data_IF_516407194786
#
_entry.id   IF_516407194786
#
_cell.length_a   1.000
_cell.length_b   1.000
_cell.length_c   1.000
_cell.angle_alpha   90.00
_cell.angle_beta   90.00
_cell.angle_gamma   90.00
#
_symmetry.space_group_name_H-M   'P 1'
#
loop_
_entity.id
_entity.type
_entity.pdbx_description
1 polymer ?
#
# COMPACT_ATOMS: atom_id res chain seq x y z
N UNK A 1 -5.53 -12.29 -2.13
CA UNK A 1 -6.29 -11.75 -0.44
C UNK A 1 -5.51 -10.58 -1.37
N UNK A 2 -6.45 -9.53 -0.25
CA UNK A 2 -5.61 -8.18 -0.30
C UNK A 2 -4.52 -7.85 -0.48
N UNK A 3 -3.80 -8.46 1.12
CA UNK A 3 -2.25 -8.29 1.70
C UNK A 3 -1.46 -8.54 -0.32
N UNK A 4 -1.70 -9.49 -0.59
CA UNK A 4 -0.82 -10.23 -1.73
C UNK A 4 -0.70 -9.21 -2.73
N UNK A 5 -2.40 -8.80 -3.38
CA UNK A 5 -2.10 -7.65 -4.33
C UNK A 5 -1.29 -6.42 -3.79
N UNK A 6 -1.21 -5.90 -2.93
CA UNK A 6 -0.96 -4.46 -2.26
C UNK A 6 0.67 -4.77 -2.47
N UNK A 7 0.99 -6.14 -1.99
CA UNK A 7 2.37 -6.38 -2.06
C UNK A 7 3.27 -6.47 -3.04
N UNK A 8 2.50 -6.83 -4.03
CA UNK A 8 3.31 -7.32 -5.79
C UNK A 8 2.81 -5.59 -6.20
N UNK A 9 1.81 -4.86 -6.33
CA UNK A 9 2.09 -3.38 -6.60
C UNK A 9 3.27 -2.65 -6.02
N UNK A 10 3.67 -2.34 -4.27
CA UNK A 10 4.89 -1.75 -3.62
C UNK A 10 5.81 -3.08 -4.71
N UNK A 11 5.85 -4.15 -4.60
CA UNK A 11 7.23 -4.87 -5.04
C UNK A 11 7.36 -3.83 -6.29
N UNK A 12 6.69 -4.32 -7.73
CA UNK A 12 6.60 -3.45 -8.57
C UNK A 12 7.02 -1.75 -8.77
N UNK A 13 6.50 -1.17 -7.53
CA UNK A 13 7.14 0.36 -8.10
C UNK A 13 7.80 0.62 -7.59
N UNK A 14 8.31 -0.12 -6.23
CA UNK A 14 9.46 0.02 -5.71
C UNK A 14 10.73 -0.50 -6.18
N UNK A 15 10.57 -1.50 -6.97
CA UNK A 15 11.63 -2.34 -7.78
C UNK A 15 12.73 -3.12 -6.96
N UNK A 16 12.01 -3.79 -5.97
CA UNK A 16 11.82 -4.83 -4.74
C UNK A 16 11.59 -6.22 -4.86
N UNK A 17 12.03 -7.01 -4.30
CA UNK A 17 11.32 -8.69 -4.11
C UNK A 17 10.49 -8.41 -3.28
N UNK A 18 9.17 -8.68 -3.95
CA UNK A 18 8.19 -8.86 -3.00
C UNK A 18 8.42 -9.89 -1.55
N UNK A 19 9.34 -10.98 -1.38
CA UNK A 19 9.50 -11.62 -0.34
C UNK A 19 9.88 -10.71 1.18
N UNK A 20 10.53 -9.65 1.03
CA UNK A 20 10.96 -8.49 1.81
C UNK A 20 9.85 -7.81 2.13
N UNK A 21 8.77 -7.92 1.65
CA UNK A 21 7.50 -7.11 2.22
C UNK A 21 6.65 -7.88 2.80
N UNK A 22 6.11 -7.56 4.19
CA UNK A 22 5.66 -8.34 5.41
C UNK A 22 4.37 -6.91 5.49
N UNK A 23 3.43 -7.23 6.66
CA UNK A 23 2.38 -6.61 7.05
C UNK A 23 3.33 -5.33 8.19
N UNK A 24 4.18 -5.89 8.74
CA UNK A 24 4.83 -4.40 9.39
C UNK A 24 5.72 -3.77 8.39
N UNK A 25 6.07 -4.20 7.28
CA UNK A 25 7.19 -3.00 6.51
C UNK A 25 6.14 -1.52 6.63
N UNK A 26 6.95 -0.88 7.04
CA UNK A 26 6.64 0.82 6.56
C UNK A 26 6.96 0.98 5.31
N UNK A 27 6.31 2.24 4.79
CA UNK A 27 6.76 3.04 3.58
C UNK A 27 7.66 3.55 3.70
N UNK A 28 7.64 4.22 4.68
CA UNK A 28 8.65 5.78 5.31
C UNK A 28 10.02 5.22 5.18
N UNK A 29 10.01 4.28 6.45
CA UNK A 29 11.91 3.78 6.97
C UNK A 29 11.79 2.56 6.30
N UNK A 30 11.49 1.34 5.92
CA UNK A 30 11.59 0.04 5.55
C UNK A 30 12.06 0.28 3.44
N UNK A 31 10.58 0.69 3.23
CA UNK A 31 10.95 0.84 1.34
C UNK A 31 11.56 2.23 1.31
N UNK A 32 11.67 2.98 2.42
CA UNK A 32 12.29 4.05 1.68
C UNK A 32 11.34 5.18 0.60
N UNK A 33 10.27 5.33 0.96
CA UNK A 33 9.03 5.80 0.02
C UNK A 33 8.92 7.41 0.30
N UNK A 34 8.91 8.12 -0.65
CA UNK A 34 8.46 9.19 -0.42
C UNK A 34 6.93 9.74 -0.64
N UNK A 35 6.60 10.99 -0.30
CA UNK A 35 5.21 11.14 -0.93
C UNK A 35 4.75 10.62 -1.97
N UNK A 36 5.47 10.90 -3.21
CA UNK A 36 5.29 10.52 -4.27
C UNK A 36 5.34 9.23 -4.47
N UNK A 37 6.25 8.58 -4.03
CA UNK A 37 5.83 6.58 -4.45
C UNK A 37 4.36 6.53 -3.62
N UNK A 38 4.17 6.89 -2.15
CA UNK A 38 3.02 6.66 -1.76
C UNK A 38 1.71 6.88 -2.58
N UNK A 39 1.77 7.82 -2.98
CA UNK A 39 0.77 8.83 -3.80
C UNK A 39 0.34 7.71 -4.63
N UNK A 40 1.39 7.30 -6.05
CA UNK A 40 1.52 6.31 -6.97
C UNK A 40 0.55 4.87 -6.60
N UNK A 41 1.43 4.40 -5.52
CA UNK A 41 1.04 2.79 -5.03
C UNK A 41 -0.44 3.26 -4.68
N UNK A 42 -0.88 4.01 -3.41
CA UNK A 42 -2.27 3.81 -3.39
C UNK A 42 -3.27 4.65 -4.84
N UNK A 43 -3.02 5.16 -5.79
CA UNK A 43 -3.57 5.46 -7.23
C UNK A 43 -3.66 4.12 -7.83
N UNK A 44 -2.89 3.26 -7.90
CA UNK A 44 -2.97 1.77 -8.22
C UNK A 44 -4.06 0.88 -7.50
N UNK A 45 -3.97 0.96 -6.34
CA UNK A 45 -4.75 0.52 -5.36
C UNK A 45 -6.41 0.61 -5.37
N UNK A 46 -6.10 1.75 -5.83
CA UNK A 46 -7.71 2.20 -6.03
C UNK A 46 -8.45 1.82 -7.49
N UNK A 47 -7.37 1.82 -8.13
CA UNK A 47 -7.73 1.48 -9.81
C UNK A 47 -7.92 -0.39 -9.54
N UNK A 48 -6.76 -0.90 -9.26
CA UNK A 48 -7.05 -2.58 -8.88
C UNK A 48 -8.18 -2.94 -7.79
N UNK A 49 -8.44 -2.47 -7.18
CA UNK A 49 -9.80 -2.90 -6.09
C UNK A 49 -11.08 -1.58 -6.05
N UNK A 50 -11.13 -0.78 -7.62
CA UNK A 50 -12.42 -0.12 -7.73
C UNK A 50 -13.01 0.87 -5.92
N UNK A 51 -11.66 1.02 -5.05
CA UNK A 51 -12.05 1.63 -4.02
C UNK A 51 -11.68 3.15 -4.15
N UNK A 52 -11.93 4.05 -3.14
CA UNK A 52 -10.68 5.37 -2.64
C UNK A 52 -10.79 5.42 -1.72
N UNK A 53 -9.09 6.15 -1.41
CA UNK A 53 -8.87 6.63 -0.05
C UNK A 53 -9.18 7.96 0.02
N UNK A 54 -8.86 8.32 1.46
CA UNK A 54 -9.67 9.41 1.97
C UNK A 54 -7.82 10.00 2.16
N UNK A 55 -7.69 11.25 1.65
CA UNK A 55 -6.60 12.01 2.18
C UNK A 55 -6.08 11.86 3.53
N UNK A 56 -7.48 11.55 4.82
CA UNK A 56 -6.43 11.36 5.93
C UNK A 56 -6.20 9.89 6.02
N UNK A 57 -7.34 9.17 5.16
CA UNK A 57 -6.57 7.98 5.33
C UNK A 57 -5.42 7.71 4.58
N UNK A 58 -4.76 7.93 3.56
CA UNK A 58 -3.98 8.05 3.00
C UNK A 58 -2.31 8.67 3.74
N UNK A 59 -2.86 9.56 4.49
CA UNK A 59 -1.57 9.91 5.41
C UNK A 59 -1.29 9.10 6.56
N UNK A 60 -2.31 8.47 7.25
CA UNK A 60 -1.93 8.01 8.75
C UNK A 60 -1.93 6.19 8.39
N UNK A 61 -2.11 5.85 7.24
CA UNK A 61 -1.14 4.86 6.29
C UNK A 61 0.44 4.57 6.93
N UNK A 62 0.93 3.80 7.50
CA UNK A 62 2.42 3.81 8.24
C UNK A 62 2.75 2.38 7.73
N UNK A 63 2.34 1.56 7.64
CA UNK A 63 2.54 0.09 7.37
C UNK A 63 1.65 -0.50 6.29
N UNK A 64 2.51 -1.85 5.25
CA UNK A 64 1.22 -2.19 4.46
C UNK A 64 0.41 -2.88 4.63
N UNK A 65 0.70 -3.63 6.32
CA UNK A 65 -0.68 -4.15 7.03
C UNK A 65 -1.60 -3.05 7.32
N UNK A 66 -1.46 -2.06 7.73
CA UNK A 66 -2.67 -1.38 7.59
C UNK A 66 -3.15 -0.03 6.24
N UNK A 67 -2.65 -0.50 5.46
CA UNK A 67 -3.09 -0.38 3.79
C UNK A 67 -3.85 -1.52 3.35
N UNK A 68 -3.84 -2.71 3.91
CA UNK A 68 -4.42 -3.69 3.70
C UNK A 68 -5.58 -3.95 3.97
N UNK A 69 -5.74 -3.48 5.66
CA UNK A 69 -6.80 -3.09 6.32
C UNK A 69 -7.90 -2.53 5.77
N UNK A 70 -7.41 -1.05 5.60
CA UNK A 70 -8.28 -0.38 4.92
C UNK A 70 -8.41 -1.03 3.60
N UNK A 71 -7.80 -1.29 2.67
CA UNK A 71 -9.10 -1.88 1.48
C UNK A 71 -9.76 -2.75 2.09
N UNK A 72 -9.56 -3.93 3.07
CA UNK A 72 -10.36 -4.83 3.37
C UNK A 72 -11.60 -4.14 3.67
N UNK A 73 -11.72 -3.20 4.99
CA UNK A 73 -12.54 -2.91 5.18
C UNK A 73 -13.42 -1.97 4.34
N UNK A 74 -12.92 -1.39 3.19
CA UNK A 74 -13.83 -0.86 2.26
C UNK A 74 -14.53 -1.34 1.19
N UNK A 75 -13.78 -2.90 0.85
CA UNK A 75 -14.49 -3.69 0.20
C UNK A 75 -15.54 -4.21 0.89
N UNK A 76 -15.66 -4.35 2.50
CA UNK A 76 -16.71 -4.85 3.25
C UNK A 76 -16.18 -6.20 3.79
#
# INVERSE_FOLDING_TARGET
>A
MEFDKIRDVIAEQMNISKESITEATTFKNDLNADSLDIFQIISELEEIFGMEFDNDAAESIKTVGEAADYVKKALG
#
